data_IF_821478439825
#
_entry.id   IF_821478439825
#
_cell.length_a   1.000
_cell.length_b   1.000
_cell.length_c   1.000
_cell.angle_alpha   90.00
_cell.angle_beta   90.00
_cell.angle_gamma   90.00
#
_symmetry.space_group_name_H-M   'P 1'
#
loop_
_entity.id
_entity.type
_entity.pdbx_description
1 polymer ?
#
# COMPACT_ATOMS: atom_id res chain seq x y z
N UNK A 1 -13.87 2.39 7.88
CA UNK A 1 -13.00 3.05 8.69
C UNK A 1 -11.62 2.52 8.38
N UNK A 2 -10.68 3.10 7.83
CA UNK A 2 -9.37 2.46 7.49
C UNK A 2 -8.54 1.31 8.72
N UNK A 3 -8.13 0.37 8.96
CA UNK A 3 -7.87 -0.55 9.65
C UNK A 3 -6.21 -0.64 9.91
N UNK A 4 -5.57 0.15 8.66
CA UNK A 4 -4.43 -0.28 8.55
C UNK A 4 -4.00 0.42 7.34
N UNK A 5 -2.29 0.80 7.27
CA UNK A 5 -1.55 1.36 5.89
C UNK A 5 -0.39 0.44 5.92
N UNK A 6 0.31 -0.35 4.98
CA UNK A 6 1.03 -0.80 4.84
C UNK A 6 1.74 -0.33 3.22
N UNK A 7 3.48 -0.09 3.67
CA UNK A 7 4.21 0.55 2.45
C UNK A 7 5.09 -0.65 2.28
N UNK A 8 4.92 -1.19 1.02
CA UNK A 8 6.17 -2.57 0.60
C UNK A 8 6.75 -2.41 -0.85
N UNK A 9 7.72 -3.08 -1.30
CA UNK A 9 8.44 -3.29 -2.29
C UNK A 9 8.65 -4.57 -2.77
N UNK A 10 8.67 -5.06 -4.10
CA UNK A 10 9.14 -6.06 -4.40
C UNK A 10 11.18 -5.89 -4.61
N UNK A 11 11.35 -7.11 -4.02
CA UNK A 11 12.52 -7.03 -4.74
C UNK A 11 12.99 -8.83 -4.86
N UNK A 12 13.93 -8.51 -5.64
CA UNK A 12 14.25 -9.92 -6.85
C UNK A 12 14.39 -11.26 -6.45
N UNK A 13 14.97 -10.78 -4.98
CA UNK A 13 15.82 -12.46 -4.10
C UNK A 13 14.58 -12.36 -3.26
N UNK A 14 13.97 -11.81 -2.57
CA UNK A 14 13.18 -12.13 -1.29
C UNK A 14 11.62 -11.84 -1.52
N UNK A 15 11.35 -11.19 -3.11
CA UNK A 15 9.67 -11.10 -2.96
C UNK A 15 9.09 -9.98 -2.69
N UNK A 16 7.87 -10.18 -1.63
CA UNK A 16 7.35 -8.69 -1.45
C UNK A 16 7.95 -8.39 -0.09
N UNK A 17 8.74 -7.17 0.23
CA UNK A 17 9.12 -7.18 1.30
C UNK A 17 8.21 -5.85 1.96
N UNK A 18 7.53 -5.90 3.40
CA UNK A 18 7.05 -4.98 4.28
C UNK A 18 8.47 -3.92 4.40
N UNK A 19 8.21 -2.55 4.07
CA UNK A 19 8.78 -1.30 4.90
C UNK A 19 8.38 -0.62 5.70
N UNK A 20 7.21 -0.84 5.51
CA UNK A 20 6.67 0.13 6.94
C UNK A 20 5.25 -0.16 7.16
N UNK A 21 4.63 -0.14 8.25
CA UNK A 21 3.39 -0.90 8.69
C UNK A 21 2.60 0.44 9.94
N UNK A 22 1.60 0.51 9.77
CA UNK A 22 0.79 1.18 10.40
C UNK A 22 -0.75 0.56 11.21
N UNK A 23 -1.48 0.93 11.91
CA UNK A 23 -0.68 0.12 13.72
C UNK A 23 0.55 -1.24 13.29
N UNK A 24 1.28 -1.03 14.16
CA UNK A 24 2.64 -2.58 14.19
C UNK A 24 1.62 -3.71 14.18
N UNK A 25 0.45 -3.61 14.63
CA UNK A 25 0.05 -4.80 14.60
C UNK A 25 -0.69 -5.55 13.68
N UNK A 26 -0.45 -4.49 13.05
CA UNK A 26 -1.34 -5.17 11.36
C UNK A 26 -0.21 -5.87 10.63
N UNK A 27 -1.39 -7.02 10.17
CA UNK A 27 -0.68 -8.77 9.67
C UNK A 27 -0.99 -9.05 8.65
N UNK A 28 -0.34 -8.67 7.65
CA UNK A 28 -1.12 -9.78 5.75
C UNK A 28 0.05 -10.62 5.63
N UNK A 29 -0.61 -11.72 5.22
CA UNK A 29 -0.01 -12.61 5.51
C UNK A 29 0.77 -12.38 3.65
N UNK A 30 2.13 -13.20 3.32
CA UNK A 30 2.98 -13.36 2.32
C UNK A 30 2.17 -13.53 0.86
N UNK A 31 0.91 -14.63 1.04
CA UNK A 31 -0.36 -14.57 0.03
C UNK A 31 -0.83 -13.44 -0.35
N UNK A 32 -1.42 -12.99 0.21
CA UNK A 32 -2.23 -11.53 0.26
C UNK A 32 -1.12 -10.48 -0.33
N UNK A 33 0.09 -10.31 0.10
CA UNK A 33 1.12 -9.48 -0.42
C UNK A 33 1.47 -9.45 -1.71
N UNK A 34 1.84 -10.48 -2.00
CA UNK A 34 1.74 -11.58 -3.81
C UNK A 34 0.64 -11.47 -4.86
N UNK A 35 -0.76 -11.17 -4.03
CA UNK A 35 -2.06 -11.14 -4.68
C UNK A 35 -2.09 -10.05 -5.27
N UNK A 36 -1.64 -8.87 -4.20
CA UNK A 36 -1.65 -7.21 -4.23
C UNK A 36 -0.56 -6.88 -5.49
N UNK A 37 0.70 -7.57 -5.23
CA UNK A 37 1.57 -7.38 -6.24
C UNK A 37 1.33 -7.84 -8.07
N UNK A 38 1.08 -8.88 -7.98
CA UNK A 38 0.72 -9.81 -8.99
C UNK A 38 -0.63 -9.03 -10.14
N UNK A 39 -1.14 -8.20 -9.10
CA UNK A 39 -2.56 -7.87 -10.03
C UNK A 39 -1.66 -6.15 -10.37
N UNK A 40 -0.96 -5.87 -9.74
CA UNK A 40 -0.55 -4.13 -10.02
C UNK A 40 0.23 -5.00 -11.46
N UNK A 41 1.07 -6.02 -11.29
CA UNK A 41 1.97 -6.14 -12.40
C UNK A 41 1.38 -6.43 -14.21
N UNK A 42 -0.10 -7.09 -13.78
CA UNK A 42 -0.75 -7.39 -14.70
C UNK A 42 -1.44 -5.81 -15.95
N UNK A 43 -1.30 -4.58 -14.97
CA UNK A 43 -1.05 -3.58 -15.71
C UNK A 43 0.32 -2.82 -15.85
N UNK A 44 1.07 -3.31 -15.67
CA UNK A 44 2.58 -2.36 -15.44
C UNK A 44 2.44 -0.63 -15.34
N UNK A 45 1.55 0.02 -14.69
CA UNK A 45 1.40 0.79 -14.95
C UNK A 45 1.14 1.72 -13.44
N UNK A 46 1.52 2.87 -13.14
CA UNK A 46 1.02 3.60 -11.89
C UNK A 46 -0.42 3.54 -11.89
N UNK A 47 -0.91 3.37 -10.53
CA UNK A 47 -2.39 3.26 -10.50
C UNK A 47 -3.12 2.31 -9.33
N UNK A 48 -4.32 2.88 -8.56
CA UNK A 48 -5.11 1.80 -7.89
C UNK A 48 -5.64 0.68 -8.38
N UNK A 49 -5.05 -0.16 -7.30
CA UNK A 49 -6.60 -1.32 -7.84
C UNK A 49 -7.18 -1.34 -5.86
N UNK A 50 -8.66 -1.73 -6.45
CA UNK A 50 -9.24 -2.53 -5.61
C UNK A 50 -8.87 -3.92 -5.45
N UNK A 51 -9.60 -4.55 -4.19
CA UNK A 51 -9.30 -6.42 -3.97
C UNK A 51 -9.78 -6.63 -2.74
N UNK A 52 -10.44 -7.49 -2.79
CA UNK A 52 -10.85 -8.24 -1.76
C UNK A 52 -10.84 -9.47 -1.65
N UNK A 53 -10.12 -9.69 0.00
CA UNK A 53 -9.02 -10.76 -0.17
C UNK A 53 -9.28 -11.70 1.38
N UNK A 54 -10.77 -12.39 1.18
CA UNK A 54 -11.44 -13.17 2.37
C UNK A 54 -11.91 -12.01 2.98
N UNK A 55 -12.33 -11.57 4.06
CA UNK A 55 -13.05 -10.56 4.82
C UNK A 55 -12.45 -9.24 4.82
N UNK A 56 -11.33 -8.73 3.95
CA UNK A 56 -10.52 -7.78 4.23
C UNK A 56 -10.80 -7.14 2.64
N UNK A 57 -10.94 -5.55 2.99
CA UNK A 57 -11.34 -4.69 1.59
C UNK A 57 -9.95 -4.41 1.32
N UNK A 58 -9.03 -4.44 0.30
CA UNK A 58 -8.07 -3.38 0.10
C UNK A 58 -7.65 -2.45 -1.22
N UNK A 59 -7.70 -1.26 -0.65
CA UNK A 59 -7.09 -0.51 -1.70
C UNK A 59 -5.45 -0.15 -1.91
N UNK A 60 -5.26 -0.33 -3.37
CA UNK A 60 -3.42 -0.31 -2.90
C UNK A 60 -3.13 0.73 -4.38
N UNK A 61 -2.14 0.93 -4.01
CA UNK A 61 -1.83 2.12 -5.46
C UNK A 61 -0.12 1.69 -5.96
N UNK A 62 -0.20 1.50 -6.48
CA UNK A 62 1.05 1.49 -6.86
C UNK A 62 2.31 2.77 -7.83
N UNK A 63 3.48 3.22 -7.28
CA UNK A 63 4.21 4.23 -7.59
C UNK A 63 4.57 4.37 -9.60
N UNK A 64 4.07 3.39 -9.88
CA UNK A 64 4.79 2.50 -11.15
C UNK A 64 6.22 1.95 -10.61
N UNK A 65 6.79 1.32 -12.25
CA UNK A 65 8.06 0.47 -12.23
C UNK A 65 9.19 1.32 -11.94
N UNK A 66 9.04 2.69 -12.06
CA UNK A 66 10.46 3.37 -11.83
C UNK A 66 10.65 3.51 -10.24
N UNK A 67 9.87 3.84 -9.15
CA UNK A 67 10.33 3.89 -7.84
C UNK A 67 9.13 2.10 -7.55
N UNK A 68 8.65 1.85 -7.74
CA UNK A 68 8.55 -0.02 -7.36
C UNK A 68 7.80 -0.03 -5.77
N UNK A 69 7.02 1.36 -5.18
CA UNK A 69 6.31 1.40 -4.07
C UNK A 69 4.60 0.70 -4.51
N UNK A 70 4.24 0.21 -3.57
CA UNK A 70 2.87 -0.44 -3.23
C UNK A 70 2.74 -0.11 -1.87
N UNK A 71 1.48 0.94 -1.84
CA UNK A 71 0.66 1.39 -0.58
C UNK A 71 -0.72 0.87 -0.35
N UNK A 72 -0.97 -0.08 0.64
CA UNK A 72 -2.11 -0.74 0.64
C UNK A 72 -2.33 0.02 1.91
N UNK A 73 -3.93 0.40 1.68
CA UNK A 73 -5.08 0.57 2.69
C UNK A 73 -5.82 -0.51 3.06
N UNK A 74 -6.18 -1.40 4.00
CA UNK A 74 -6.35 -1.79 4.69
C UNK A 74 -7.98 -1.60 5.11
N UNK A 75 -8.53 -2.18 4.93
CA UNK A 75 -10.26 -1.75 5.04
C UNK A 75 -11.12 -2.74 5.48
N UNK A 76 -11.83 -2.38 6.05
CA UNK A 76 -13.14 -3.36 6.33
C UNK A 76 -13.90 -3.83 5.26
N UNK A 77 -14.86 -4.91 5.28
CA UNK A 77 -15.31 -5.46 4.08
C UNK A 77 -16.69 -4.62 3.44
N UNK A 78 -17.19 -3.66 4.70
CA UNK A 78 -18.07 -2.68 4.41
C UNK A 78 -17.76 -1.13 3.71
N UNK A 79 -16.35 -1.24 4.20
CA UNK A 79 -15.78 0.36 3.66
C UNK A 79 -15.62 -0.09 2.12
N UNK A 80 -16.15 0.82 1.22
CA UNK A 80 -15.42 0.99 -0.33
C UNK A 80 -14.17 1.65 -0.36
N UNK A 81 -13.34 1.01 -1.07
CA UNK A 81 -12.25 1.38 -1.37
C UNK A 81 -11.95 2.58 -2.17
N UNK A 82 -12.70 2.63 -3.07
CA UNK A 82 -12.55 3.60 -4.57
C UNK A 82 -12.77 4.88 -4.16
N UNK A 83 -13.02 4.97 -2.48
CA UNK A 83 -13.15 6.25 -2.03
C UNK A 83 -11.95 7.30 -1.24
N UNK A 84 -10.80 6.13 -1.64
CA UNK A 84 -9.70 6.11 -0.91
C UNK A 84 -8.67 6.85 -1.57
N UNK A 85 -8.80 6.99 -3.33
CA UNK A 85 -7.91 6.70 -4.70
C UNK A 85 -7.30 8.30 -4.39
N UNK A 86 -8.06 9.43 -4.10
CA UNK A 86 -6.97 11.08 -3.97
C UNK A 86 -6.10 11.15 -3.17
N UNK A 87 -6.73 10.31 -2.12
CA UNK A 87 -5.77 10.16 -0.72
C UNK A 87 -4.78 9.74 -0.69
N UNK A 88 -4.59 8.29 -1.16
CA UNK A 88 -3.33 7.43 -1.81
C UNK A 88 -2.94 8.29 -2.32
N UNK A 89 -3.19 9.02 -3.60
CA UNK A 89 -2.30 9.35 -4.49
C UNK A 89 -1.15 10.79 -3.56
N UNK A 90 -2.33 11.13 -3.14
CA UNK A 90 -1.61 12.37 -2.11
C UNK A 90 -0.30 11.41 -1.42
N UNK A 91 -0.93 10.58 -0.72
CA UNK A 91 0.33 9.94 0.47
C UNK A 91 1.52 9.52 -0.46
N UNK A 92 1.10 8.76 -1.48
CA UNK A 92 2.10 8.54 -2.47
C UNK A 92 3.25 9.32 -2.93
N UNK A 93 2.80 11.09 -3.36
CA UNK A 93 3.56 11.28 -3.60
C UNK A 93 4.78 12.12 -2.44
N UNK A 94 4.20 11.75 -1.34
CA UNK A 94 4.46 12.39 0.27
C UNK A 94 5.68 11.26 0.40
N UNK A 95 5.02 10.24 0.28
CA UNK A 95 6.22 9.12 0.63
C UNK A 95 7.37 8.90 -0.44
N UNK A 96 7.14 9.37 -1.86
CA UNK A 96 7.83 9.64 -3.02
C UNK A 96 9.05 10.60 -2.88
N UNK A 97 8.90 11.78 -2.15
CA UNK A 97 10.05 13.28 -2.23
C UNK A 97 10.47 12.35 -0.39
N UNK A 98 10.26 11.71 -0.05
CA UNK A 98 10.50 11.09 1.63
C UNK A 98 11.28 9.76 1.58
N UNK A 99 11.55 9.29 0.79
CA UNK A 99 12.39 7.76 0.38
C UNK A 99 13.84 7.30 0.60
N UNK A 100 14.61 8.92 0.27
CA UNK A 100 15.82 8.82 0.78
C UNK A 100 16.41 8.69 2.16
N UNK A 101 16.75 7.97 2.65
CA UNK A 101 17.44 7.50 4.00
C UNK A 101 16.17 6.85 4.97
N UNK A 102 15.03 6.41 4.01
CA UNK A 102 13.46 5.79 4.22
C UNK A 102 12.71 6.49 5.30
N UNK A 103 12.90 7.80 5.23
CA UNK A 103 12.07 8.61 6.13
C UNK A 103 10.61 9.09 6.16
N UNK A 104 10.39 8.48 5.00
CA UNK A 104 9.17 8.25 5.03
C UNK A 104 8.37 7.32 6.42
N UNK A 105 9.47 6.09 6.54
CA UNK A 105 8.56 5.49 7.52
C UNK A 105 7.81 6.08 8.39
N UNK A 106 8.77 7.47 9.19
CA UNK A 106 8.26 8.11 10.48
C UNK A 106 7.26 8.58 10.02
N UNK A 107 6.67 9.20 8.88
CA UNK A 107 5.24 9.48 8.59
C UNK A 107 4.63 9.07 8.54
N UNK A 108 4.29 7.44 8.29
CA UNK A 108 3.66 6.46 7.97
C UNK A 108 2.09 6.95 9.26
N UNK A 109 2.39 6.94 10.46
CA UNK A 109 1.39 7.32 11.31
C UNK A 109 0.71 8.63 10.78
N UNK A 110 1.27 9.32 10.84
CA UNK A 110 0.66 11.05 10.45
C UNK A 110 -0.44 10.50 9.30
N UNK A 111 0.37 10.14 7.90
CA UNK A 111 -0.02 9.72 6.77
C UNK A 111 -1.44 8.96 6.53
N UNK A 112 -1.56 8.34 7.55
CA UNK A 112 -2.48 7.13 7.88
C UNK A 112 -4.11 7.93 8.85
N UNK A 113 -3.24 8.63 9.70
CA UNK A 113 -4.72 9.29 10.24
C UNK A 113 -5.06 10.43 9.28
N UNK A 114 -4.87 10.57 8.43
CA UNK A 114 -5.32 11.64 7.13
C UNK A 114 -6.26 11.33 5.87
N UNK A 115 -6.35 9.61 6.13
CA UNK A 115 -7.15 8.59 5.37
C UNK A 115 -8.56 8.71 6.03
#
# INVERSE_FOLDING_TARGET
>A
MPIGLVVMKWDDRAGTEILSKYPEEVFLTEKTLMQVYSTHEYSGESGMISLMIGSLNIASYFTGPENGFYILLLLNLEDDPDAYEEGLIDISRIILQNVEEDEFIKLIPSLFRRL
#
